data_IF_030237673174
#
_entry.id   IF_030237673174
#
_cell.length_a   1.000
_cell.length_b   1.000
_cell.length_c   1.000
_cell.angle_alpha   90.00
_cell.angle_beta   90.00
_cell.angle_gamma   90.00
#
_symmetry.space_group_name_H-M   'P 1'
#
loop_
_entity.id
_entity.type
_entity.pdbx_description
1 polymer ?
#
# COMPACT_ATOMS: atom_id res chain seq x y z
N UNK A 1 7.06 -5.87 0.65
CA UNK A 1 7.92 -5.76 -0.49
C UNK A 1 9.05 -6.44 -1.31
N UNK A 2 9.75 -6.63 0.02
CA UNK A 2 10.98 -7.46 -0.29
C UNK A 2 10.47 -9.14 -0.64
N UNK A 3 9.91 -9.69 -0.31
CA UNK A 3 9.72 -10.85 -0.17
C UNK A 3 8.75 -11.19 -1.25
N UNK A 4 7.90 -9.86 -1.70
CA UNK A 4 7.23 -10.35 -2.86
C UNK A 4 7.96 -9.95 -3.86
N UNK A 5 8.81 -8.86 -3.94
CA UNK A 5 10.15 -8.65 -5.17
C UNK A 5 10.90 -10.23 -5.49
N UNK A 6 11.61 -11.03 -4.26
CA UNK A 6 11.90 -12.18 -4.90
C UNK A 6 10.75 -13.02 -5.63
N UNK A 7 9.70 -13.07 -4.99
CA UNK A 7 8.68 -14.29 -5.61
C UNK A 7 8.20 -13.69 -7.38
N UNK A 8 8.28 -12.19 -7.30
CA UNK A 8 8.31 -12.33 -9.17
C UNK A 8 9.52 -12.30 -9.75
N UNK A 9 10.66 -12.15 -8.85
CA UNK A 9 11.95 -11.78 -9.89
C UNK A 9 12.43 -13.61 -10.03
N UNK A 10 11.78 -14.35 -9.43
CA UNK A 10 11.85 -16.08 -9.24
C UNK A 10 10.83 -16.66 -10.90
N UNK A 11 9.72 -15.90 -10.71
CA UNK A 11 8.59 -15.90 -11.96
C UNK A 11 9.32 -14.98 -13.12
N UNK A 12 10.21 -14.45 -13.74
CA UNK A 12 11.22 -13.96 -14.42
C UNK A 12 10.86 -12.60 -14.92
N UNK A 13 9.99 -11.87 -13.35
CA UNK A 13 9.87 -9.96 -13.86
C UNK A 13 11.08 -9.60 -13.15
N UNK A 14 11.78 -8.58 -14.05
CA UNK A 14 12.47 -7.95 -14.14
C UNK A 14 12.50 -6.70 -12.85
N UNK A 15 13.25 -6.88 -11.63
CA UNK A 15 12.55 -5.66 -10.47
C UNK A 15 13.47 -4.33 -10.44
N UNK A 16 12.92 -3.30 -10.02
CA UNK A 16 13.69 -2.27 -9.26
C UNK A 16 12.74 -1.93 -8.33
N UNK A 17 13.65 -2.21 -7.11
CA UNK A 17 13.36 -1.92 -5.60
C UNK A 17 13.55 -0.15 -5.33
N UNK A 18 12.54 0.27 -5.43
CA UNK A 18 12.73 1.72 -4.74
C UNK A 18 12.23 1.87 -3.22
N UNK A 19 13.54 2.90 -2.66
CA UNK A 19 12.99 2.73 -1.62
C UNK A 19 13.47 4.27 -0.96
N UNK A 20 13.21 4.54 0.08
CA UNK A 20 13.85 6.76 0.38
C UNK A 20 15.32 6.64 0.33
N UNK A 21 16.05 7.64 0.49
CA UNK A 21 17.46 7.75 0.17
C UNK A 21 17.87 7.25 1.67
N UNK A 22 17.13 7.83 2.57
CA UNK A 22 17.32 7.52 4.26
C UNK A 22 17.89 6.20 4.14
N UNK A 23 16.74 5.17 3.97
CA UNK A 23 16.70 3.26 4.23
C UNK A 23 17.76 2.86 3.57
N UNK A 24 18.13 3.73 2.01
CA UNK A 24 18.87 3.03 1.29
C UNK A 24 20.32 3.21 1.84
N UNK A 25 20.93 3.72 2.17
CA UNK A 25 21.68 4.91 2.78
C UNK A 25 22.05 3.67 4.09
N UNK A 26 21.10 3.30 5.47
CA UNK A 26 22.04 3.12 6.26
C UNK A 26 21.51 1.35 6.80
N UNK A 27 20.27 1.02 5.42
CA UNK A 27 20.24 -0.71 6.34
C UNK A 27 19.18 -1.26 5.08
N UNK A 28 18.75 -0.73 3.99
CA UNK A 28 18.39 -1.70 2.89
C UNK A 28 19.08 -2.40 2.65
N UNK A 29 19.09 -3.90 2.50
CA UNK A 29 20.07 -4.49 0.95
C UNK A 29 19.32 -5.39 0.39
N UNK A 30 19.21 -5.24 -0.88
CA UNK A 30 18.51 -6.13 -1.83
C UNK A 30 18.96 -7.17 -2.80
N UNK A 31 18.74 -8.54 -2.73
CA UNK A 31 19.60 -9.00 -3.77
C UNK A 31 20.07 -8.32 -4.62
N UNK A 32 21.61 -8.93 -5.54
CA UNK A 32 22.59 -8.75 -5.88
C UNK A 32 21.36 -8.07 -7.76
N UNK A 33 20.32 -9.45 -7.57
CA UNK A 33 19.86 -9.79 -9.17
C UNK A 33 18.64 -8.45 -9.22
N UNK A 34 18.46 -7.82 -8.32
CA UNK A 34 17.55 -6.70 -8.24
C UNK A 34 18.13 -5.35 -8.60
N UNK A 35 17.84 -4.16 -9.19
CA UNK A 35 18.17 -2.44 -9.36
C UNK A 35 17.49 -2.37 -8.16
N UNK A 36 18.37 -1.19 -7.09
CA UNK A 36 18.34 -0.94 -6.33
C UNK A 36 18.29 0.63 -6.72
N UNK A 37 17.01 1.10 -6.81
CA UNK A 37 16.65 3.01 -6.90
C UNK A 37 16.10 3.72 -5.44
N UNK A 38 16.10 5.19 -5.26
CA UNK A 38 15.65 6.08 -4.95
C UNK A 38 14.95 6.75 -5.10
N UNK A 39 14.01 7.27 -4.01
CA UNK A 39 12.95 8.49 -3.95
C UNK A 39 13.56 9.08 -2.95
N UNK A 40 12.77 10.42 -2.63
CA UNK A 40 13.39 11.16 -1.26
C UNK A 40 12.00 11.60 -0.62
N UNK A 41 11.76 11.04 0.71
CA UNK A 41 11.04 11.30 2.15
C UNK A 41 11.03 13.00 2.06
N UNK A 42 11.54 13.79 2.23
CA UNK A 42 12.20 14.99 2.25
C UNK A 42 13.16 14.95 3.55
N UNK A 43 13.49 13.88 4.23
CA UNK A 43 14.12 13.68 4.95
C UNK A 43 15.59 12.84 4.83
N UNK A 44 16.57 12.85 3.80
CA UNK A 44 17.54 12.32 3.01
C UNK A 44 18.43 11.23 3.84
N UNK A 45 19.09 12.66 5.07
CA UNK A 45 20.07 12.83 5.39
C UNK A 45 20.17 12.34 7.25
N UNK A 46 19.10 12.67 7.62
CA UNK A 46 18.32 12.63 9.14
C UNK A 46 17.35 11.43 9.31
N UNK A 47 17.00 10.71 10.50
CA UNK A 47 15.59 9.99 10.39
C UNK A 47 14.34 10.58 10.55
N UNK A 48 13.70 10.33 10.00
CA UNK A 48 12.19 10.65 9.58
C UNK A 48 11.24 10.95 10.38
N UNK A 49 11.72 10.86 12.21
CA UNK A 49 11.42 11.06 13.24
C UNK A 49 12.03 11.99 14.32
N UNK A 50 13.24 12.61 14.31
CA UNK A 50 14.05 12.96 14.74
C UNK A 50 13.66 14.37 14.46
N UNK A 51 12.79 14.80 15.39
CA UNK A 51 12.32 16.62 15.81
C UNK A 51 11.02 17.09 15.17
N UNK A 52 10.44 16.12 14.52
CA UNK A 52 9.24 16.21 13.80
C UNK A 52 7.95 15.39 14.21
N UNK A 53 6.83 15.94 13.91
CA UNK A 53 5.38 15.44 14.18
C UNK A 53 5.26 14.17 13.63
N UNK A 54 4.64 13.02 13.30
CA UNK A 54 4.37 12.28 12.45
C UNK A 54 3.40 12.75 11.22
N UNK A 55 2.74 13.75 11.27
CA UNK A 55 1.96 14.47 10.45
C UNK A 55 2.99 15.52 9.89
N UNK A 56 3.85 15.86 9.99
CA UNK A 56 4.83 16.88 9.25
C UNK A 56 5.50 16.02 8.20
N UNK A 57 6.32 14.89 9.03
CA UNK A 57 6.60 13.80 8.08
C UNK A 57 6.17 13.01 7.09
N UNK A 58 4.46 12.64 6.98
CA UNK A 58 3.47 12.33 6.17
C UNK A 58 3.43 13.55 5.00
N UNK A 59 3.11 14.53 5.51
CA UNK A 59 2.82 15.98 4.80
C UNK A 59 3.48 15.76 3.23
N UNK A 60 5.21 16.60 4.06
CA UNK A 60 6.43 16.44 3.18
C UNK A 60 6.37 15.24 2.63
N UNK A 61 6.66 13.77 2.73
CA UNK A 61 6.68 12.84 2.30
C UNK A 61 5.53 12.60 0.79
N UNK A 62 4.24 13.23 1.09
CA UNK A 62 3.29 13.05 -0.06
C UNK A 62 3.39 14.02 -0.89
N UNK A 63 4.73 15.45 -0.85
CA UNK A 63 4.99 16.17 -1.24
C UNK A 63 6.09 15.43 -2.39
N UNK A 64 7.17 15.37 -1.43
CA UNK A 64 8.84 15.25 -2.23
C UNK A 64 8.36 13.74 -2.67
N UNK A 65 8.15 12.52 -2.67
CA UNK A 65 7.73 11.24 -2.76
C UNK A 65 6.89 11.18 -4.18
N UNK A 66 6.30 12.50 -4.35
CA UNK A 66 5.30 12.20 -5.71
C UNK A 66 6.11 12.85 -6.70
N UNK A 67 7.07 13.60 -5.80
CA UNK A 67 8.20 14.80 -7.65
C UNK A 67 8.80 13.72 -7.59
N UNK A 68 9.42 13.24 -6.48
CA UNK A 68 11.18 11.75 -6.98
C UNK A 68 10.64 10.96 -7.39
N UNK A 69 9.14 10.37 -7.15
CA UNK A 69 8.76 9.36 -7.58
C UNK A 69 8.79 9.22 -9.79
N UNK A 70 7.87 11.02 -9.51
CA UNK A 70 7.85 11.16 -11.03
C UNK A 70 8.77 11.35 -11.92
N UNK A 71 10.43 11.52 -11.72
CA UNK A 71 11.73 11.65 -11.97
C UNK A 71 12.03 10.72 -11.95
N UNK A 72 12.12 9.86 -11.04
CA UNK A 72 12.46 8.28 -11.18
C UNK A 72 12.06 7.29 -12.24
N UNK A 73 10.46 7.42 -12.56
CA UNK A 73 9.86 6.71 -13.38
C UNK A 73 10.51 7.38 -14.99
N UNK A 74 10.74 8.75 -15.48
CA UNK A 74 10.80 10.14 -15.77
C UNK A 74 12.24 9.07 -16.78
N UNK A 75 13.43 9.27 -15.73
CA UNK A 75 14.63 8.65 -15.94
C UNK A 75 14.69 7.15 -16.29
N UNK A 76 13.71 6.05 -15.96
CA UNK A 76 13.91 5.07 -15.95
C UNK A 76 12.99 4.53 -17.57
N UNK A 77 12.14 5.70 -17.83
CA UNK A 77 11.80 5.46 -18.91
C UNK A 77 12.59 5.85 -20.41
N UNK A 78 13.21 6.78 -20.02
CA UNK A 78 14.01 7.17 -20.75
C UNK A 78 15.52 6.25 -21.14
N UNK A 79 15.38 5.18 -20.12
CA UNK A 79 16.14 4.09 -20.11
C UNK A 79 16.07 2.83 -20.99
N UNK A 80 16.64 2.21 -21.39
CA UNK A 80 16.18 0.94 -22.08
C UNK A 80 15.38 0.26 -20.97
N UNK A 81 15.04 0.45 -19.88
CA UNK A 81 14.39 0.18 -18.67
C UNK A 81 12.94 0.56 -18.54
N UNK A 82 12.19 0.64 -19.74
CA UNK A 82 10.77 0.67 -19.27
C UNK A 82 10.28 -0.49 -18.28
N UNK A 83 9.24 0.82 -17.15
CA UNK A 83 8.52 0.53 -16.55
C UNK A 83 7.00 0.16 -16.56
N UNK A 84 6.90 -1.06 -16.58
CA UNK A 84 5.43 -1.84 -16.85
C UNK A 84 4.50 -1.05 -16.00
N UNK A 85 4.89 -1.53 -14.75
CA UNK A 85 4.04 -1.87 -13.88
C UNK A 85 4.59 -1.36 -12.08
N UNK A 86 3.99 -0.35 -11.65
CA UNK A 86 4.69 0.39 -10.18
C UNK A 86 3.28 -0.88 -9.07
N UNK A 87 4.21 -1.46 -8.25
CA UNK A 87 3.73 -1.89 -7.22
C UNK A 87 4.02 -1.59 -6.20
N UNK A 88 3.38 -0.59 -5.23
CA UNK A 88 3.25 -0.17 -4.35
C UNK A 88 2.66 -0.14 -3.04
N UNK A 89 2.90 -0.07 -2.12
CA UNK A 89 2.11 -0.11 -0.30
C UNK A 89 0.94 0.58 -0.36
N UNK A 90 0.17 -0.13 -0.20
CA UNK A 90 -1.19 0.78 -0.69
C UNK A 90 -1.36 2.04 0.81
N UNK A 91 -0.22 2.20 1.93
CA UNK A 91 -0.50 3.50 2.72
C UNK A 91 -0.30 4.42 2.10
N UNK A 92 0.85 4.50 0.89
CA UNK A 92 1.60 5.34 -0.02
C UNK A 92 0.64 5.54 -1.11
N UNK A 93 -0.75 5.76 -0.93
CA UNK A 93 -1.88 5.60 -2.10
C UNK A 93 -1.62 6.69 -3.07
N UNK A 94 -0.71 7.96 -3.02
CA UNK A 94 -0.67 8.94 -4.22
C UNK A 94 0.71 8.15 -5.02
N UNK A 95 1.22 6.70 -4.91
CA UNK A 95 2.32 6.57 -5.97
C UNK A 95 1.00 5.97 -6.96
N UNK A 96 0.08 5.27 -6.83
CA UNK A 96 -0.88 5.07 -7.87
C UNK A 96 -1.29 6.41 -8.66
N UNK A 97 -1.14 7.69 -7.87
CA UNK A 97 -2.03 8.68 -9.02
C UNK A 97 -0.41 9.12 -9.80
N UNK A 98 0.92 8.94 -9.27
CA UNK A 98 2.13 9.06 -10.13
C UNK A 98 2.11 8.38 -11.39
N UNK A 99 1.89 6.72 -10.70
CA UNK A 99 2.44 5.67 -12.30
C UNK A 99 0.91 6.15 -13.13
N UNK A 100 -0.50 6.50 -12.86
CA UNK A 100 -1.67 6.75 -13.97
C UNK A 100 -1.31 7.85 -15.10
N UNK A 101 -0.20 8.59 -14.17
CA UNK A 101 -0.03 9.92 -15.25
C UNK A 101 1.05 9.58 -16.43
N UNK A 102 2.07 8.37 -15.70
CA UNK A 102 3.15 7.83 -16.80
C UNK A 102 2.28 6.76 -18.00
N UNK A 103 0.45 6.62 -17.69
CA UNK A 103 0.09 5.69 -18.20
C UNK A 103 0.51 4.14 -17.50
N UNK A 104 1.45 4.18 -16.85
CA UNK A 104 1.78 3.05 -15.91
C UNK A 104 0.91 2.33 -15.25
N UNK A 105 1.02 0.80 -15.32
CA UNK A 105 0.12 -0.32 -14.68
C UNK A 105 0.38 0.03 -13.05
N UNK A 106 -0.67 0.31 -12.08
CA UNK A 106 -0.78 1.07 -10.99
C UNK A 106 -1.22 -0.79 -9.47
N UNK A 107 -0.79 -1.28 -9.25
CA UNK A 107 -0.92 -2.44 -8.11
C UNK A 107 -0.42 -1.85 -7.11
N UNK A 108 -1.90 -2.13 -6.23
CA UNK A 108 -2.17 -1.72 -4.91
C UNK A 108 -1.96 -3.00 -4.00
N UNK A 109 -0.67 -2.57 -2.92
CA UNK A 109 -0.07 -4.16 -2.31
C UNK A 109 -0.84 -3.74 -0.69
N UNK A 110 -1.93 -4.76 -0.21
CA UNK A 110 -2.37 -4.73 1.18
C UNK A 110 -1.60 -5.08 1.87
N UNK A 111 -0.60 -4.51 2.98
CA UNK A 111 0.56 -5.35 3.98
C UNK A 111 -0.04 -5.67 5.20
N UNK A 112 -1.29 -5.16 5.36
CA UNK A 112 -1.60 -5.98 6.51
C UNK A 112 -3.00 -6.68 6.28
N UNK A 113 -2.96 -7.14 7.34
CA UNK A 113 -4.23 -8.22 7.67
C UNK A 113 -5.50 -7.74 6.54
N UNK A 114 -6.37 -8.99 6.43
CA UNK A 114 -7.90 -8.66 6.05
C UNK A 114 -8.59 -8.00 6.36
N UNK A 115 -8.84 -8.46 7.52
CA UNK A 115 -9.65 -7.78 9.16
C UNK A 115 -9.26 -6.30 9.13
N UNK A 116 -8.15 -6.11 9.05
CA UNK A 116 -8.00 -4.46 9.64
C UNK A 116 -8.26 -3.77 8.18
N UNK A 117 -8.02 -4.26 7.03
CA UNK A 117 -7.95 -3.52 5.86
C UNK A 117 -9.29 -3.45 6.00
N UNK A 118 -10.26 -4.96 6.09
CA UNK A 118 -11.65 -4.52 5.64
C UNK A 118 -12.82 -3.07 6.92
N UNK A 119 -11.84 -3.10 8.18
CA UNK A 119 -12.04 -2.24 8.96
C UNK A 119 -12.31 -1.07 8.37
N UNK A 120 -10.94 -0.61 8.05
CA UNK A 120 -10.75 0.35 7.44
C UNK A 120 -11.21 0.82 6.14
N UNK A 121 -11.50 0.00 5.19
CA UNK A 121 -12.33 0.07 4.13
C UNK A 121 -13.74 0.39 4.51
N UNK A 122 -14.37 0.34 5.74
CA UNK A 122 -15.35 0.32 6.04
C UNK A 122 -15.87 2.05 6.52
N UNK A 123 -14.49 2.30 7.10
CA UNK A 123 -14.74 3.72 8.01
C UNK A 123 -14.25 4.62 6.26
N UNK A 124 -13.56 4.53 5.39
CA UNK A 124 -13.67 5.27 4.39
C UNK A 124 -14.74 5.01 3.56
N UNK A 125 -15.66 4.12 3.69
CA UNK A 125 -17.18 4.21 3.44
C UNK A 125 -17.97 4.84 3.78
N UNK A 126 -17.98 5.39 5.09
CA UNK A 126 -18.75 6.14 6.12
C UNK A 126 -19.45 5.28 7.07
N UNK A 127 -19.14 3.97 6.83
CA UNK A 127 -20.01 3.00 7.50
C UNK A 127 -19.60 2.50 8.93
N UNK A 128 -18.33 3.29 9.18
CA UNK A 128 -17.85 3.24 10.72
C UNK A 128 -16.89 4.52 10.57
N UNK A 129 -17.20 5.13 12.35
CA UNK A 129 -16.41 5.94 12.47
C UNK A 129 -15.74 5.94 13.67
N UNK A 130 -14.81 6.64 13.90
CA UNK A 130 -13.53 6.76 15.09
C UNK A 130 -14.32 8.12 15.50
N UNK A 131 -14.41 8.43 16.86
CA UNK A 131 -14.25 7.58 17.79
C UNK A 131 -15.74 6.49 18.08
N UNK A 132 -15.00 5.03 18.45
CA UNK A 132 -16.28 4.01 18.26
C UNK A 132 -17.37 4.49 19.09
N UNK A 133 -18.53 4.86 18.49
CA UNK A 133 -20.12 4.53 19.55
C UNK A 133 -21.07 3.53 20.46
N UNK A 134 -20.61 2.51 19.87
CA UNK A 134 -20.74 0.86 19.21
C UNK A 134 -19.98 0.05 20.36
N UNK A 135 -20.37 -0.44 21.26
CA UNK A 135 -19.51 -1.71 22.01
C UNK A 135 -19.35 -3.10 20.85
N UNK A 136 -20.36 -3.68 20.42
CA UNK A 136 -20.69 -4.22 19.41
C UNK A 136 -20.44 -3.71 17.97
N UNK A 137 -19.64 -4.25 17.15
CA UNK A 137 -19.17 -4.02 15.82
C UNK A 137 -19.54 -5.16 14.88
N UNK A 138 -20.63 -4.67 13.87
CA UNK A 138 -20.92 -5.86 12.99
C UNK A 138 -20.60 -5.02 11.66
N UNK A 139 -19.76 -5.88 11.14
CA UNK A 139 -19.00 -5.85 9.83
C UNK A 139 -19.89 -6.75 8.71
N UNK A 140 -19.90 -6.57 7.28
CA UNK A 140 -19.85 -7.41 6.36
C UNK A 140 -18.60 -8.22 5.94
N UNK A 141 -19.16 -9.79 6.37
CA UNK A 141 -17.89 -10.89 6.18
C UNK A 141 -17.24 -10.93 7.13
N UNK A 142 -17.45 -10.14 7.88
CA UNK A 142 -16.45 -10.59 9.71
C UNK A 142 -17.39 -10.84 10.59
N UNK A 143 -16.79 -12.06 11.94
CA UNK A 143 -17.62 -12.04 13.15
C UNK A 143 -17.83 -10.49 13.07
N UNK A 144 -18.84 -10.49 14.87
CA UNK A 144 -19.17 -9.44 15.44
C UNK A 144 -17.52 -8.97 15.93
N UNK A 145 -17.26 -7.73 16.28
CA UNK A 145 -16.11 -7.79 16.73
C UNK A 145 -16.31 -6.79 17.96
N UNK A 146 -15.70 -7.06 19.20
CA UNK A 146 -15.91 -5.90 20.20
C UNK A 146 -14.80 -4.95 19.93
N UNK A 147 -14.66 -3.93 21.30
CA UNK A 147 -13.65 -3.17 20.74
C UNK A 147 -12.20 -3.72 21.23
N UNK A 148 -12.41 -4.66 21.87
CA UNK A 148 -10.94 -5.44 22.12
C UNK A 148 -10.09 -5.74 20.47
N UNK A 149 -10.62 -6.04 19.81
CA UNK A 149 -10.83 -6.71 18.52
C UNK A 149 -10.15 -5.06 17.39
N UNK A 150 -10.93 -4.39 17.71
CA UNK A 150 -10.66 -3.23 16.97
C UNK A 150 -9.40 -2.30 16.97
N UNK A 151 -8.61 -2.11 16.30
CA UNK A 151 -7.27 -1.19 15.82
C UNK A 151 -7.00 -0.28 17.18
N UNK A 152 -6.13 -0.11 18.02
CA UNK A 152 -5.55 0.81 18.94
C UNK A 152 -6.30 2.11 17.92
N UNK A 153 -5.83 2.54 17.02
CA UNK A 153 -6.06 3.96 16.02
C UNK A 153 -7.48 4.49 16.58
N UNK A 154 -8.21 3.76 16.93
CA UNK A 154 -9.83 4.04 16.77
C UNK A 154 -9.83 4.96 18.63
N UNK A 155 -9.29 3.95 19.52
CA UNK A 155 -9.07 4.55 20.74
C UNK A 155 -8.09 5.70 21.18
N UNK A 156 -7.42 6.10 20.19
CA UNK A 156 -6.38 7.19 19.92
C UNK A 156 -6.67 8.43 19.26
N UNK A 157 -7.71 8.08 18.70
CA UNK A 157 -8.13 9.10 17.87
C UNK A 157 -8.42 10.67 18.32
N UNK A 158 -9.46 10.60 19.36
CA UNK A 158 -9.44 12.32 20.40
C UNK A 158 -8.13 13.07 20.29
N UNK A 159 -7.28 12.35 20.87
CA UNK A 159 -5.76 12.37 20.90
C UNK A 159 -4.90 12.83 19.78
N UNK A 160 -4.72 11.99 19.06
CA UNK A 160 -3.90 12.39 17.76
C UNK A 160 -5.07 11.81 16.22
N UNK A 161 -5.73 12.19 15.96
CA UNK A 161 -6.31 11.54 14.47
C UNK A 161 -5.25 11.79 12.96
N UNK A 162 -3.85 11.66 13.02
CA UNK A 162 -3.33 11.23 12.17
C UNK A 162 -2.99 9.80 12.00
N UNK A 163 -2.64 9.49 12.70
CA UNK A 163 -2.44 7.82 12.40
C UNK A 163 -3.27 6.90 12.27
N UNK A 164 -4.83 7.39 12.43
CA UNK A 164 -5.60 7.24 12.01
C UNK A 164 -6.30 7.43 10.85
N UNK A 165 -6.12 8.32 10.57
CA UNK A 165 -6.11 9.34 8.80
C UNK A 165 -5.43 8.64 8.10
N UNK A 166 -4.01 8.77 8.50
CA UNK A 166 -3.33 7.63 7.46
C UNK A 166 -3.74 6.22 7.21
N UNK A 167 -3.83 5.34 7.95
CA UNK A 167 -4.30 4.00 7.96
C UNK A 167 -5.76 4.12 7.04
N UNK A 168 -6.77 4.96 7.46
CA UNK A 168 -7.96 5.22 6.64
C UNK A 168 -7.49 5.62 5.08
N UNK A 169 -6.81 6.34 4.79
CA UNK A 169 -6.27 7.13 3.70
C UNK A 169 -5.77 6.08 2.77
N UNK A 170 -5.62 4.94 2.63
CA UNK A 170 -4.82 4.15 2.16
C UNK A 170 -6.04 3.68 1.07
N UNK A 171 -7.18 3.81 1.54
CA UNK A 171 -8.59 3.42 0.65
C UNK A 171 -8.75 4.26 -0.21
N UNK A 172 -8.21 5.45 -0.26
CA UNK A 172 -9.17 7.11 -0.79
C UNK A 172 -9.37 6.70 -2.34
N UNK A 173 -7.97 6.02 -2.93
CA UNK A 173 -7.84 5.39 -4.16
C UNK A 173 -8.07 4.14 -4.88
N UNK A 174 -8.39 3.39 -4.13
CA UNK A 174 -7.77 1.67 -4.48
C UNK A 174 -9.04 1.49 -5.65
N UNK A 175 -10.59 2.11 -5.76
CA UNK A 175 -10.84 1.93 -6.70
C UNK A 175 -10.28 2.07 -8.34
N UNK A 176 -9.24 2.84 -8.39
CA UNK A 176 -8.30 3.15 -9.84
C UNK A 176 -7.32 2.30 -9.88
N UNK A 177 -7.09 1.39 -8.99
CA UNK A 177 -5.41 0.67 -8.81
C UNK A 177 -6.19 -0.36 -9.66
N UNK A 178 -5.49 -0.95 -10.77
CA UNK A 178 -5.35 -1.99 -11.99
C UNK A 178 -5.34 -3.41 -11.13
N UNK A 179 -4.62 -3.49 -10.15
CA UNK A 179 -4.45 -4.71 -9.44
C UNK A 179 -4.58 -4.30 -7.83
N UNK A 180 -4.86 -5.04 -7.09
CA UNK A 180 -4.86 -5.49 -5.78
C UNK A 180 -4.51 -6.48 -5.43
N UNK A 181 -2.91 -6.81 -4.93
CA UNK A 181 -2.79 -7.73 -3.93
C UNK A 181 -2.45 -7.09 -2.83
N UNK A 182 -2.62 -8.59 -1.92
CA UNK A 182 -3.02 -8.59 -0.13
C UNK A 182 -2.08 -9.53 -0.19
N UNK A 183 -0.99 -9.57 1.01
CA UNK A 183 -0.48 -10.15 2.03
C UNK A 183 -1.39 -11.35 2.87
N UNK A 184 -2.11 -11.77 2.29
CA UNK A 184 -2.59 -13.21 2.88
C UNK A 184 -2.89 -14.48 2.36
N UNK A 185 -3.65 -15.59 3.10
CA UNK A 185 -3.72 -16.74 2.47
C UNK A 185 -5.31 -16.74 2.26
N UNK A 186 -5.75 -17.56 0.88
CA UNK A 186 -7.07 -16.92 0.59
C UNK A 186 -8.05 -17.85 1.36
N UNK A 187 -7.22 -19.26 1.85
CA UNK A 187 -7.96 -20.02 2.55
C UNK A 187 -8.66 -19.85 4.29
N UNK A 188 -7.74 -18.68 4.30
CA UNK A 188 -7.81 -17.86 5.78
C UNK A 188 -8.87 -17.01 5.77
N UNK A 189 -9.03 -16.05 4.01
CA UNK A 189 -9.60 -14.90 4.40
C UNK A 189 -10.55 -14.85 3.27
N UNK A 190 -11.01 -15.71 2.65
CA UNK A 190 -12.14 -15.93 1.41
C UNK A 190 -13.00 -15.36 2.37
N UNK A 191 -13.86 -15.05 3.06
CA UNK A 191 -15.37 -14.51 3.48
C UNK A 191 -14.85 -13.20 3.36
N UNK A 192 -13.83 -12.91 3.57
CA UNK A 192 -13.35 -10.86 3.72
C UNK A 192 -13.06 -10.45 2.34
N UNK A 193 -12.13 -11.70 1.03
CA UNK A 193 -11.86 -10.89 0.15
C UNK A 193 -13.23 -11.14 -0.86
N UNK A 194 -13.13 -10.00 -2.08
CA UNK A 194 -14.02 -9.49 -2.72
C UNK A 194 -13.42 -10.03 -4.10
N UNK A 195 -14.00 -10.57 -4.90
CA UNK A 195 -14.13 -10.79 -6.73
C UNK A 195 -13.27 -9.92 -7.23
N UNK A 196 -12.97 -8.84 -7.11
CA UNK A 196 -12.03 -7.55 -7.44
C UNK A 196 -10.64 -7.45 -7.00
N UNK A 197 -10.17 -8.11 -5.34
CA UNK A 197 -9.30 -8.11 -4.81
C UNK A 197 -8.88 -9.04 -4.92
N UNK A 198 -7.68 -9.64 -6.57
CA UNK A 198 -7.62 -10.71 -6.53
C UNK A 198 -5.96 -11.49 -5.83
N UNK A 199 -5.85 -11.52 -4.79
CA UNK A 199 -4.54 -12.51 -4.37
C UNK A 199 -4.90 -13.70 -5.34
N UNK A 200 -3.42 -13.83 -6.09
CA UNK A 200 -3.39 -15.05 -6.50
C UNK A 200 -1.58 -15.14 -6.44
N UNK A 201 -1.43 -15.96 -4.82
CA UNK A 201 -0.26 -16.57 -4.76
C UNK A 201 -0.63 -17.79 -3.85
N UNK A 202 -1.36 -18.80 -4.71
CA UNK A 202 -0.98 -20.62 -4.73
C UNK A 202 -1.41 -20.55 -6.15
N UNK A 203 -0.17 -21.21 -7.06
CA UNK A 203 0.25 -21.62 -7.84
C UNK A 203 -0.95 -21.17 -9.44
N UNK A 204 -0.95 -20.82 -10.23
CA UNK A 204 -1.56 -20.58 -11.64
C UNK A 204 -2.02 -19.14 -11.98
N UNK A 205 -1.14 -18.76 -12.99
CA UNK A 205 -1.46 -17.47 -13.73
C UNK A 205 -2.83 -18.13 -14.41
N UNK A 206 -4.05 -17.44 -14.69
CA UNK A 206 -5.17 -16.95 -15.52
C UNK A 206 -5.57 -15.55 -15.71
N UNK A 207 -5.06 -15.00 -16.98
CA UNK A 207 -6.04 -14.53 -17.59
C UNK A 207 -7.38 -14.75 -17.80
N UNK A 208 -8.46 -14.33 -17.37
CA UNK A 208 -9.70 -14.34 -17.91
C UNK A 208 -10.58 -13.33 -18.40
N UNK A 209 -10.54 -12.97 -19.75
CA UNK A 209 -11.37 -12.56 -20.67
C UNK A 209 -13.19 -12.52 -19.82
N UNK A 210 -13.71 -10.84 -19.94
CA UNK A 210 -14.70 -10.79 -19.82
C UNK A 210 -16.06 -11.87 -19.95
N UNK A 211 -17.18 -11.70 -18.89
CA UNK A 211 -18.26 -11.79 -18.98
C UNK A 211 -19.29 -11.63 -18.35
N UNK A 212 -20.35 -11.00 -18.82
CA UNK A 212 -21.27 -10.03 -18.16
C UNK A 212 -21.97 -10.64 -17.10
N UNK A 213 -22.89 -9.73 -16.43
CA UNK A 213 -23.47 -9.23 -15.37
C UNK A 213 -23.26 -9.94 -13.38
#
# INVERSE_FOLDING_TARGET
MIQLSKLLEHQGVRITFATTRFYSKNSLKVPPSMALETISDGFDDVRPTQGETSKAYVDRFWQVGQETLAELLEKLGESKNHVDCVVYDKFFAWALDVAKRFGIVGAAYLTQNMTVNNIYYHVQLGKLRAPLAEHEISLPKLPKLQHEDMPSFFFTYAQNPTPFDFVVSQFSNIDKADWILCNTFYELDKEVIIKKILIKFTYVLYRINSINF
#
